data_IF_244885934251
#
_entry.id   IF_244885934251
#
_cell.length_a   1.000
_cell.length_b   1.000
_cell.length_c   1.000
_cell.angle_alpha   90.00
_cell.angle_beta   90.00
_cell.angle_gamma   90.00
#
_symmetry.space_group_name_H-M   'P 1'
#
loop_
_entity.id
_entity.type
_entity.pdbx_description
1 polymer ?
#
# COMPACT_ATOMS: atom_id res chain seq x y z
N UNK A 1 -8.98 -13.26 4.08
CA UNK A 1 -8.04 -12.45 3.93
C UNK A 1 -8.30 -11.13 4.10
N UNK A 2 -6.96 -10.66 5.01
CA UNK A 2 -7.15 -9.21 5.47
C UNK A 2 -6.84 -8.08 4.21
N UNK A 3 -7.14 -7.07 4.08
CA UNK A 3 -6.67 -5.90 3.32
C UNK A 3 -6.55 -4.52 3.51
N UNK A 4 -5.01 -4.48 3.15
CA UNK A 4 -4.22 -3.41 3.25
C UNK A 4 -3.73 -2.46 2.45
N UNK A 5 -4.28 -0.86 2.31
CA UNK A 5 -3.81 -0.01 1.36
C UNK A 5 -2.74 0.64 2.15
N UNK A 6 -1.60 1.24 1.16
CA UNK A 6 -0.65 2.14 1.45
C UNK A 6 -1.06 3.09 0.36
N UNK A 7 -1.21 4.10 1.16
CA UNK A 7 -1.65 5.04 0.50
C UNK A 7 -0.96 6.26 1.15
N UNK A 8 -0.63 7.67 0.18
CA UNK A 8 -0.62 8.71 0.64
C UNK A 8 -0.26 9.39 -0.96
N UNK A 9 -0.79 11.03 -0.82
CA UNK A 9 -0.90 11.83 -2.28
C UNK A 9 0.57 12.69 -2.06
N UNK A 10 1.16 12.21 -1.60
CA UNK A 10 2.89 12.65 -2.11
C UNK A 10 3.85 11.65 -2.16
N UNK A 11 4.39 11.52 -3.41
CA UNK A 11 5.37 11.05 -3.97
C UNK A 11 6.56 10.91 -3.01
N UNK A 12 7.20 9.51 -3.20
CA UNK A 12 8.92 9.62 -2.46
C UNK A 12 8.55 9.25 -0.63
N UNK A 13 7.31 8.77 -0.40
CA UNK A 13 7.24 8.61 0.74
C UNK A 13 7.45 7.62 1.58
N UNK A 14 8.10 6.46 0.53
CA UNK A 14 8.00 4.71 1.07
C UNK A 14 6.60 3.92 0.38
N UNK A 15 5.79 4.24 0.49
CA UNK A 15 4.82 3.36 -0.16
C UNK A 15 5.21 1.90 -0.65
N UNK A 16 5.90 1.78 -2.25
CA UNK A 16 6.07 0.86 -2.36
C UNK A 16 7.20 -0.34 -1.66
N UNK A 17 7.79 0.66 -0.89
CA UNK A 17 9.04 0.02 -0.09
C UNK A 17 8.15 -0.66 0.92
N UNK A 18 7.01 0.55 1.19
CA UNK A 18 6.34 -0.37 2.65
C UNK A 18 5.43 -1.28 2.24
N UNK A 19 4.69 -1.97 1.30
CA UNK A 19 4.28 -2.62 0.41
C UNK A 19 5.21 -3.52 0.22
N UNK A 20 6.29 -3.98 -0.05
CA UNK A 20 7.22 -4.96 -0.09
C UNK A 20 7.68 -5.37 1.11
N UNK A 21 8.15 -4.41 2.07
CA UNK A 21 8.71 -4.94 3.38
C UNK A 21 7.57 -5.56 4.28
N UNK A 22 6.10 -4.93 4.19
CA UNK A 22 5.14 -5.69 5.07
C UNK A 22 5.43 -7.28 4.50
N UNK A 23 4.93 -6.74 2.95
CA UNK A 23 4.34 -8.41 2.57
C UNK A 23 5.91 -9.00 3.01
N UNK A 24 7.10 -8.83 2.27
CA UNK A 24 8.14 -9.80 2.80
C UNK A 24 8.04 -10.29 4.06
N UNK A 25 7.63 -9.69 5.21
CA UNK A 25 7.59 -9.82 6.54
C UNK A 25 6.58 -11.11 6.70
N UNK A 26 5.32 -10.48 6.32
CA UNK A 26 4.09 -11.66 6.43
C UNK A 26 4.73 -13.25 6.02
N UNK A 27 5.61 -13.27 4.70
CA UNK A 27 5.73 -14.52 4.18
C UNK A 27 6.89 -15.05 4.87
N UNK A 28 7.65 -14.23 5.37
CA UNK A 28 8.85 -15.21 6.83
C UNK A 28 7.76 -16.15 7.91
N UNK A 29 6.49 -15.67 7.97
CA UNK A 29 5.30 -15.78 8.86
C UNK A 29 5.00 -16.72 8.39
N UNK A 30 4.96 -17.72 7.27
CA UNK A 30 4.35 -18.29 6.35
C UNK A 30 2.96 -18.17 6.09
N UNK A 31 2.53 -17.01 5.56
CA UNK A 31 1.61 -16.30 4.87
C UNK A 31 1.88 -16.05 3.47
N UNK A 32 0.34 -16.43 2.80
CA UNK A 32 0.43 -16.22 1.80
C UNK A 32 -0.17 -14.25 1.26
N UNK A 33 0.38 -13.80 0.47
CA UNK A 33 0.19 -12.27 0.08
C UNK A 33 -0.24 -12.24 -1.08
N UNK A 34 -1.11 -11.70 -1.34
CA UNK A 34 -1.27 -10.78 -2.71
C UNK A 34 -0.56 -9.53 -2.73
N UNK A 35 0.09 -8.90 -3.58
CA UNK A 35 0.65 -7.52 -4.14
C UNK A 35 -0.54 -6.99 -4.85
N UNK A 36 -0.67 -6.06 -4.77
CA UNK A 36 -1.48 -5.15 -5.81
C UNK A 36 -0.94 -4.31 -6.18
N UNK A 37 -0.63 -3.83 -7.71
CA UNK A 37 0.21 -2.87 -7.65
C UNK A 37 -1.27 -1.61 -8.55
N UNK A 38 -1.37 -0.67 -7.99
CA UNK A 38 -2.17 0.21 -8.34
C UNK A 38 -1.73 1.27 -9.47
N UNK A 39 -0.19 1.32 -9.17
CA UNK A 39 0.54 2.86 -9.68
C UNK A 39 0.82 2.21 -11.47
N UNK A 40 0.62 3.11 -11.77
CA UNK A 40 0.46 3.50 -13.53
C UNK A 40 2.04 3.21 -13.82
N UNK A 41 2.67 3.62 -13.18
CA UNK A 41 4.18 3.31 -13.20
C UNK A 41 5.40 2.27 -12.29
N UNK A 42 3.87 1.11 -12.50
CA UNK A 42 4.41 -0.23 -12.04
C UNK A 42 6.05 -0.44 -11.25
N UNK A 43 6.26 0.43 -10.27
CA UNK A 43 6.66 0.90 -9.24
C UNK A 43 7.32 -0.40 -8.41
N UNK A 44 6.16 -1.17 -7.93
CA UNK A 44 6.29 -2.45 -6.97
C UNK A 44 6.97 -3.90 -7.94
N UNK A 45 6.04 -4.16 -9.09
CA UNK A 45 6.14 -4.87 -10.38
C UNK A 45 7.96 -4.61 -10.59
N UNK A 46 8.58 -3.51 -10.70
CA UNK A 46 10.12 -3.44 -10.95
C UNK A 46 10.98 -3.41 -9.41
N UNK A 47 10.40 -3.47 -8.56
CA UNK A 47 11.09 -3.43 -7.30
C UNK A 47 10.99 -4.68 -7.12
N UNK A 48 10.06 -5.88 -7.90
CA UNK A 48 10.26 -7.47 -7.48
C UNK A 48 10.80 -8.06 -8.66
N UNK A 49 11.25 -7.26 -9.32
CA UNK A 49 11.99 -8.21 -10.85
C UNK A 49 10.69 -8.37 -11.71
N UNK A 50 9.41 -8.05 -11.59
CA UNK A 50 8.39 -8.44 -12.57
C UNK A 50 8.37 -7.28 -13.78
N UNK A 51 8.72 -7.41 -14.87
CA UNK A 51 8.47 -6.26 -16.15
C UNK A 51 6.83 -6.16 -16.22
N UNK A 52 6.81 -5.04 -16.13
CA UNK A 52 4.98 -4.52 -16.65
C UNK A 52 4.72 -4.93 -18.00
N UNK A 53 5.96 -5.11 -19.23
CA UNK A 53 5.46 -5.19 -20.55
C UNK A 53 5.82 -6.86 -20.99
N UNK A 54 6.28 -7.88 -19.94
CA UNK A 54 6.26 -9.27 -20.44
C UNK A 54 5.45 -9.95 -19.59
N UNK A 55 4.28 -9.21 -18.52
CA UNK A 55 3.12 -9.71 -18.26
C UNK A 55 2.30 -10.50 -19.40
N UNK A 56 1.40 -11.60 -18.60
CA UNK A 56 0.25 -12.03 -19.42
C UNK A 56 -0.60 -11.07 -19.41
N UNK A 57 -1.04 -10.87 -18.48
CA UNK A 57 -2.05 -9.42 -18.17
C UNK A 57 -1.76 -8.71 -17.27
N UNK A 58 -2.58 -8.15 -16.53
CA UNK A 58 -2.33 -6.18 -15.88
C UNK A 58 -3.96 -6.26 -14.95
N UNK A 59 -3.64 -5.82 -13.93
CA UNK A 59 -4.48 -4.73 -13.36
C UNK A 59 -5.62 -4.21 -14.20
N UNK A 60 -4.96 -3.57 -15.17
CA UNK A 60 -5.50 -2.82 -16.17
C UNK A 60 -6.66 -3.67 -16.80
N UNK A 61 -6.40 -5.27 -17.39
CA UNK A 61 -6.98 -6.16 -17.92
C UNK A 61 -8.61 -6.56 -17.21
N UNK A 62 -7.89 -6.81 -15.63
CA UNK A 62 -9.26 -6.74 -15.00
C UNK A 62 -10.04 -5.62 -14.71
N UNK A 63 -9.74 -4.24 -15.13
CA UNK A 63 -10.44 -3.16 -14.71
C UNK A 63 -11.45 -2.93 -16.32
N UNK A 64 -10.78 -3.55 -16.91
CA UNK A 64 -11.74 -3.22 -18.40
C UNK A 64 -12.55 -4.53 -18.22
N UNK A 65 -12.43 -5.95 -17.68
CA UNK A 65 -13.46 -6.78 -17.50
C UNK A 65 -14.53 -6.41 -16.25
N UNK A 66 -14.44 -5.41 -15.54
CA UNK A 66 -15.12 -5.30 -14.38
C UNK A 66 -16.20 -6.08 -14.13
N UNK A 67 -17.17 -5.93 -15.25
CA UNK A 67 -18.55 -6.82 -15.03
C UNK A 67 -18.90 -7.88 -15.37
N UNK A 68 -17.63 -8.70 -15.69
CA UNK A 68 -17.25 -10.31 -16.06
C UNK A 68 -16.41 -10.53 -15.74
N UNK A 69 -15.81 -9.94 -14.10
CA UNK A 69 -15.19 -11.14 -13.28
C UNK A 69 -14.98 -12.61 -12.92
N UNK A 70 -14.05 -13.11 -12.89
CA UNK A 70 -13.84 -14.38 -12.46
C UNK A 70 -12.84 -14.63 -11.56
N UNK A 71 -12.89 -15.89 -10.96
CA UNK A 71 -12.08 -16.48 -10.32
C UNK A 71 -10.61 -16.85 -11.12
N UNK A 72 -11.30 -17.14 -12.42
CA UNK A 72 -10.34 -17.61 -13.52
C UNK A 72 -9.51 -16.60 -14.26
N UNK A 73 -10.00 -15.75 -14.42
CA UNK A 73 -9.52 -14.42 -15.14
C UNK A 73 -8.48 -13.61 -13.84
N UNK A 74 -8.94 -13.32 -12.72
CA UNK A 74 -8.45 -12.73 -11.69
C UNK A 74 -6.98 -13.39 -11.37
N UNK A 75 -6.98 -14.77 -11.40
CA UNK A 75 -5.59 -15.77 -11.35
C UNK A 75 -4.81 -15.79 -12.41
N UNK A 76 -5.27 -15.59 -13.63
CA UNK A 76 -4.62 -15.69 -14.87
C UNK A 76 -3.44 -14.67 -15.08
N UNK A 77 -3.98 -13.40 -14.66
CA UNK A 77 -3.41 -11.98 -14.44
C UNK A 77 -2.09 -12.01 -12.79
N UNK A 78 -2.48 -12.81 -11.67
CA UNK A 78 -1.67 -12.96 -10.49
C UNK A 78 0.00 -13.46 -10.91
N UNK A 79 1.25 -12.91 -11.01
CA UNK A 79 2.26 -13.63 -11.37
C UNK A 79 3.10 -14.11 -9.61
N UNK A 80 3.84 -15.16 -9.69
CA UNK A 80 4.73 -15.55 -8.37
C UNK A 80 5.81 -14.40 -8.39
N UNK A 81 6.15 -14.17 -7.66
CA UNK A 81 7.23 -13.25 -7.05
C UNK A 81 8.65 -14.52 -7.06
N UNK A 82 9.81 -13.85 -6.60
CA UNK A 82 11.25 -14.72 -6.50
C UNK A 82 10.84 -15.39 -4.62
N UNK A 83 9.95 -15.18 -4.07
CA UNK A 83 9.70 -15.28 -2.75
C UNK A 83 8.59 -16.18 -2.69
N UNK A 84 8.42 -17.32 -2.10
CA UNK A 84 7.33 -18.04 -2.16
C UNK A 84 6.45 -17.36 -1.43
N UNK A 85 5.26 -17.88 -1.38
CA UNK A 85 3.84 -17.43 -0.81
C UNK A 85 4.12 -15.79 -1.21
N UNK A 86 4.45 -14.94 -2.06
CA UNK A 86 4.41 -13.32 -2.61
C UNK A 86 3.98 -13.27 -4.05
N UNK A 87 2.51 -13.22 -4.16
CA UNK A 87 2.22 -13.14 -5.58
C UNK A 87 1.82 -11.53 -5.71
N UNK A 88 1.81 -11.19 -6.75
CA UNK A 88 1.77 -9.42 -7.47
C UNK A 88 0.63 -9.76 -8.23
N UNK A 89 -0.29 -8.88 -8.83
CA UNK A 89 -1.02 -8.49 -9.40
C UNK A 89 -0.44 -7.39 -10.14
N UNK A 90 0.01 -7.44 -11.55
CA UNK A 90 0.88 -6.29 -11.59
C UNK A 90 -0.39 -5.04 -12.25
N UNK A 91 0.56 -3.80 -12.26
CA UNK A 91 0.33 -2.75 -12.78
C UNK A 91 0.59 -2.40 -14.68
N UNK A 92 0.30 -1.50 -14.96
CA UNK A 92 1.03 -1.36 -16.27
C UNK A 92 0.64 0.21 -16.55
N UNK A 93 1.00 0.86 -17.96
CA UNK A 93 1.15 2.02 -17.97
C UNK A 93 -0.61 2.45 -18.59
N UNK A 94 -1.09 1.80 -18.87
CA UNK A 94 -2.33 1.54 -19.42
C UNK A 94 -3.44 1.99 -18.26
N UNK A 95 -3.06 1.80 -17.09
CA UNK A 95 -3.87 2.19 -15.99
C UNK A 95 -3.86 3.68 -15.64
N UNK A 96 -3.40 4.21 -16.23
CA UNK A 96 -3.17 6.23 -16.48
C UNK A 96 -4.54 6.58 -17.11
N UNK A 97 -4.80 5.38 -17.98
CA UNK A 97 -5.88 6.04 -19.12
C UNK A 97 -7.46 5.70 -18.26
N UNK A 98 -7.12 4.73 -17.21
CA UNK A 98 -8.58 4.35 -16.75
C UNK A 98 -9.75 5.59 -16.05
N UNK A 99 -8.81 6.73 -15.83
CA UNK A 99 -10.13 7.84 -14.87
C UNK A 99 -10.56 8.41 -16.22
N UNK A 100 -9.78 8.53 -17.44
CA UNK A 100 -10.63 9.21 -18.63
C UNK A 100 -11.14 7.78 -19.65
N UNK A 101 -11.08 7.38 -19.67
CA UNK A 101 -11.71 6.20 -20.49
C UNK A 101 -13.40 5.27 -19.38
N UNK A 102 -13.22 5.18 -18.39
CA UNK A 102 -13.78 4.66 -16.95
C UNK A 102 -13.90 5.16 -16.15
N UNK A 103 -13.69 5.89 -15.56
CA UNK A 103 -14.11 6.97 -14.14
C UNK A 103 -15.58 7.35 -13.96
N UNK A 104 -16.26 7.23 -15.07
CA UNK A 104 -17.58 7.92 -15.15
C UNK A 104 -18.59 6.50 -15.22
N UNK A 105 -18.33 5.45 -15.52
CA UNK A 105 -19.16 4.42 -15.48
C UNK A 105 -19.31 3.91 -13.84
N UNK A 106 -20.39 3.14 -13.84
CA UNK A 106 -20.90 2.35 -12.59
C UNK A 106 -20.69 1.21 -12.53
N UNK A 107 -19.92 1.43 -10.86
CA UNK A 107 -19.14 -0.22 -10.31
C UNK A 107 -18.17 0.11 -10.61
N UNK A 108 -17.32 0.80 -11.16
CA UNK A 108 -15.53 1.33 -11.07
C UNK A 108 -15.14 1.65 -9.91
N UNK A 109 -15.75 2.07 -8.95
CA UNK A 109 -14.91 2.72 -7.71
C UNK A 109 -14.90 0.84 -7.17
N UNK A 110 -15.41 -0.12 -7.39
CA UNK A 110 -15.67 -1.37 -6.73
C UNK A 110 -14.67 -2.58 -7.12
N UNK A 111 -14.13 -2.44 -8.64
CA UNK A 111 -13.18 -3.35 -8.92
C UNK A 111 -12.38 -4.06 -7.83
N UNK A 112 -11.85 -3.89 -7.33
CA UNK A 112 -10.58 -4.17 -6.26
C UNK A 112 -11.35 -4.73 -5.47
N UNK A 113 -12.67 -4.71 -4.75
CA UNK A 113 -13.58 -5.06 -3.93
C UNK A 113 -13.74 -6.61 -4.36
N UNK A 114 -14.29 -6.28 -5.34
CA UNK A 114 -14.70 -7.40 -6.01
C UNK A 114 -13.33 -8.43 -6.72
N UNK A 115 -12.60 -8.11 -7.10
CA UNK A 115 -11.72 -8.89 -7.32
C UNK A 115 -10.68 -10.15 -6.31
N UNK A 116 -11.14 -8.91 -5.06
CA UNK A 116 -10.78 -9.63 -3.70
C UNK A 116 -11.37 -10.52 -3.20
N UNK A 117 -12.25 -10.48 -3.93
CA UNK A 117 -13.63 -11.30 -2.72
C UNK A 117 -13.51 -12.69 -3.72
N UNK A 118 -12.82 -12.35 -4.87
CA UNK A 118 -12.77 -13.89 -5.55
C UNK A 118 -11.87 -14.50 -5.43
N UNK A 119 -10.50 -14.09 -4.92
CA UNK A 119 -9.40 -14.71 -4.03
C UNK A 119 -9.48 -14.64 -3.39
N UNK A 120 -10.39 -14.32 -2.08
CA UNK A 120 -10.30 -14.15 -1.00
C UNK A 120 -9.78 -15.87 0.44
N UNK A 121 -9.91 -16.73 -0.68
CA UNK A 121 -9.95 -18.04 -0.19
C UNK A 121 -8.43 -18.40 -0.24
N UNK A 122 -7.60 -18.12 -1.32
CA UNK A 122 -6.03 -17.97 -2.16
C UNK A 122 -5.17 -17.34 -0.67
N UNK A 123 -5.25 -16.33 -0.48
CA UNK A 123 -4.38 -15.90 0.33
C UNK A 123 -4.64 -14.92 1.84
N UNK A 124 -4.06 -15.36 3.02
CA UNK A 124 -4.24 -14.38 4.13
C UNK A 124 -4.45 -12.85 4.23
N UNK A 125 -3.68 -12.66 3.23
CA UNK A 125 -3.58 -10.97 3.38
C UNK A 125 -3.40 -10.54 2.03
N UNK A 126 -3.89 -9.32 1.68
CA UNK A 126 -4.06 -8.18 0.34
C UNK A 126 -2.99 -7.08 0.55
N UNK A 127 -2.22 -6.85 0.11
CA UNK A 127 -1.66 -5.01 0.42
C UNK A 127 -1.59 -4.68 -1.27
N UNK A 128 -1.88 -3.07 -1.46
CA UNK A 128 -2.29 -2.43 -2.44
C UNK A 128 -1.41 -1.16 -2.60
N UNK A 129 -0.68 -1.73 -3.11
CA UNK A 129 0.39 -0.10 -3.28
C UNK A 129 -0.59 0.99 -4.45
N UNK A 130 -0.32 2.10 -3.56
CA UNK A 130 -1.18 3.12 -4.09
C UNK A 130 -0.68 4.33 -4.61
N UNK A 131 -1.17 5.14 -6.14
CA UNK A 131 -0.37 6.24 -7.09
C UNK A 131 -0.73 7.12 -6.21
N UNK A 132 0.34 8.24 -6.35
CA UNK A 132 -0.01 9.43 -4.98
C UNK A 132 -0.61 10.62 -5.43
N UNK A 133 -1.69 10.05 -6.54
CA UNK A 133 -2.93 10.52 -7.22
C UNK A 133 -4.65 10.35 -6.83
N UNK A 134 -5.09 10.97 -6.41
CA UNK A 134 -6.77 11.21 -6.27
C UNK A 134 -7.31 10.60 -7.76
N UNK A 135 -7.55 9.21 -8.03
CA UNK A 135 -8.55 8.84 -8.95
C UNK A 135 -9.59 7.58 -8.65
N UNK A 136 -9.46 7.23 -10.01
CA UNK A 136 -10.46 5.77 -9.80
C UNK A 136 -9.40 4.83 -9.17
N UNK A 137 -8.30 4.81 -9.42
CA UNK A 137 -7.26 3.83 -8.71
C UNK A 137 -7.45 3.56 -6.97
N UNK A 138 -7.07 5.07 -6.80
CA UNK A 138 -6.77 5.48 -4.96
C UNK A 138 -8.84 4.87 -4.32
N UNK A 139 -9.66 5.78 -5.61
CA UNK A 139 -10.87 5.17 -4.92
C UNK A 139 -11.09 3.66 -4.11
N UNK A 140 -10.82 3.27 -5.76
CA UNK A 140 -11.09 1.39 -5.66
C UNK A 140 -10.18 1.12 -4.09
N UNK A 141 -8.85 1.38 -4.27
CA UNK A 141 -7.90 0.80 -3.22
C UNK A 141 -8.37 1.00 -2.23
N UNK A 142 -9.01 1.94 -1.13
CA UNK A 142 -9.72 2.79 -0.36
C UNK A 142 -10.82 2.15 0.18
N UNK A 143 -11.80 1.69 -1.17
CA UNK A 143 -13.03 0.97 -1.10
C UNK A 143 -12.64 -0.10 -0.91
N UNK A 144 -11.88 -1.00 -1.03
CA UNK A 144 -11.55 -2.45 -0.75
C UNK A 144 -10.72 -2.78 0.62
N UNK A 145 -10.35 -1.54 1.19
CA UNK A 145 -9.40 -1.77 2.33
C UNK A 145 -9.95 -1.94 3.45
N UNK A 146 -9.84 -2.64 4.50
CA UNK A 146 -9.95 -2.59 5.66
C UNK A 146 -9.14 -1.65 6.54
N UNK A 147 -7.35 -1.43 6.45
CA UNK A 147 -6.84 -0.67 7.18
C UNK A 147 -5.98 0.02 6.02
N UNK A 148 -5.93 1.11 6.46
CA UNK A 148 -4.82 2.02 5.47
C UNK A 148 -3.56 2.33 6.43
N UNK A 149 -2.69 2.14 5.65
CA UNK A 149 -1.47 2.46 6.12
C UNK A 149 -0.67 3.82 5.31
N UNK A 150 -0.39 4.75 6.37
CA UNK A 150 -0.06 5.84 5.44
C UNK A 150 1.21 6.37 6.07
N UNK A 151 2.48 6.04 5.41
CA UNK A 151 3.55 6.21 5.09
C UNK A 151 4.14 7.31 5.27
N UNK A 152 4.61 8.95 5.88
CA UNK A 152 4.72 10.14 5.91
C UNK A 152 6.05 9.91 6.31
N UNK A 153 6.53 10.78 5.31
CA UNK A 153 8.33 11.17 5.64
C UNK A 153 8.52 12.12 7.02
N UNK A 154 9.39 12.03 7.67
CA UNK A 154 9.42 13.28 8.83
C UNK A 154 10.27 14.05 8.29
N UNK A 155 9.07 15.04 7.69
CA UNK A 155 9.81 16.19 7.21
C UNK A 155 8.29 17.37 7.17
N UNK A 156 8.41 18.54 6.96
CA UNK A 156 6.74 19.52 6.91
C UNK A 156 6.19 19.51 5.37
N UNK A 157 6.80 19.71 4.67
CA UNK A 157 5.74 19.56 3.26
C UNK A 157 5.14 18.31 3.13
N UNK A 158 5.93 16.86 3.82
CA UNK A 158 5.62 15.50 4.43
C UNK A 158 4.06 15.39 4.66
N UNK A 159 3.75 16.59 6.19
CA UNK A 159 2.63 16.92 6.94
C UNK A 159 1.31 17.32 6.34
N UNK A 160 2.00 18.19 5.87
CA UNK A 160 1.04 18.78 4.53
C UNK A 160 0.22 17.91 3.57
N UNK A 161 0.87 16.57 3.21
CA UNK A 161 0.51 16.12 2.39
C UNK A 161 -0.11 14.97 3.19
N UNK A 162 0.19 15.10 4.15
CA UNK A 162 -0.96 13.74 5.02
C UNK A 162 -2.17 14.62 5.52
N UNK A 163 -2.00 15.50 5.80
CA UNK A 163 -3.33 16.49 5.97
C UNK A 163 -4.56 16.72 4.80
N UNK A 164 -3.87 16.84 3.44
CA UNK A 164 -4.87 16.28 2.53
C UNK A 164 -5.08 14.83 2.50
N UNK A 165 -4.62 14.27 2.61
CA UNK A 165 -4.77 12.68 2.67
C UNK A 165 -6.07 12.22 3.27
N UNK A 166 -5.69 12.75 5.14
CA UNK A 166 -6.99 12.49 5.64
C UNK A 166 -8.02 13.42 5.56
N UNK A 167 -8.34 14.40 5.11
CA UNK A 167 -8.86 15.63 5.06
C UNK A 167 -10.05 14.63 3.39
N UNK A 168 -9.01 14.17 2.16
CA UNK A 168 -10.06 13.59 1.40
C UNK A 168 -10.74 12.13 1.83
N UNK A 169 -10.37 11.27 2.64
CA UNK A 169 -10.75 9.92 3.15
C UNK A 169 -12.16 10.53 4.23
N UNK A 170 -12.11 11.90 4.80
CA UNK A 170 -12.94 12.36 5.46
C UNK A 170 -14.31 12.73 4.61
N UNK A 171 -14.01 13.45 3.84
CA UNK A 171 -14.97 13.27 2.31
C UNK A 171 -15.45 12.53 1.69
N UNK A 172 -15.02 11.15 1.35
CA UNK A 172 -15.20 9.92 0.82
C UNK A 172 -16.14 9.49 1.89
N UNK A 173 -15.13 9.09 3.23
CA UNK A 173 -16.45 8.68 3.93
C UNK A 173 -17.37 9.83 4.75
N UNK A 174 -17.64 10.79 4.78
CA UNK A 174 -19.25 10.82 4.81
C UNK A 174 -20.01 10.68 3.64
N UNK A 175 -19.39 10.93 2.07
CA UNK A 175 -20.08 10.19 1.20
C UNK A 175 -20.76 8.75 1.07
N UNK A 176 -19.83 8.05 1.65
CA UNK A 176 -20.53 6.83 1.26
C UNK A 176 -20.64 6.24 3.18
N UNK A 177 -21.08 6.83 4.14
CA UNK A 177 -21.06 6.68 5.52
C UNK A 177 -20.36 5.22 6.02
N UNK A 178 -19.42 5.80 5.49
CA UNK A 178 -18.43 4.89 6.09
C UNK A 178 -16.77 5.82 6.81
N UNK A 179 -16.70 4.75 7.62
CA UNK A 179 -15.21 5.19 8.61
C UNK A 179 -14.19 4.58 7.97
N UNK A 180 -13.18 5.45 7.91
CA UNK A 180 -11.83 4.29 7.21
C UNK A 180 -11.07 4.29 8.20
N UNK A 181 -10.38 3.09 8.84
CA UNK A 181 -9.41 2.95 9.63
C UNK A 181 -8.07 2.88 8.74
N UNK A 182 -7.27 3.93 9.79
CA UNK A 182 -6.03 4.36 9.30
C UNK A 182 -4.46 4.42 10.62
N UNK A 183 -3.40 4.13 10.06
CA UNK A 183 -2.30 3.93 11.07
C UNK A 183 -1.44 5.30 10.17
N UNK A 184 -0.77 6.13 10.99
CA UNK A 184 0.57 7.28 9.92
C UNK A 184 1.42 6.43 10.12
N UNK A 185 2.24 6.27 9.46
CA UNK A 185 3.50 5.64 9.85
C UNK A 185 4.85 6.89 9.67
N UNK A 186 5.43 6.71 11.10
CA UNK A 186 6.65 8.30 10.35
C UNK A 186 7.95 7.54 9.33
N UNK A 187 8.19 7.66 8.11
CA UNK A 187 8.94 6.69 7.57
C UNK A 187 10.41 7.50 7.28
N UNK A 188 11.28 7.29 7.18
CA UNK A 188 12.47 8.11 6.44
C UNK A 188 13.52 8.78 7.37
N UNK A 189 12.83 8.44 8.84
CA UNK A 189 13.24 9.15 9.83
C UNK A 189 15.14 9.34 10.23
N UNK A 190 15.61 10.54 10.43
CA UNK A 190 17.12 10.59 10.55
C UNK A 190 17.09 11.31 11.80
N UNK A 191 17.75 10.72 12.83
CA UNK A 191 17.74 11.77 14.40
C UNK A 191 18.89 12.51 14.20
N UNK A 192 19.66 12.13 13.10
CA UNK A 192 20.77 13.04 13.41
C UNK A 192 20.54 14.82 12.72
N UNK A 193 19.05 14.86 12.29
CA UNK A 193 18.65 16.10 11.22
C UNK A 193 17.66 16.67 12.45
N UNK A 194 17.57 18.20 12.79
CA UNK A 194 16.82 18.99 13.45
C UNK A 194 15.42 18.59 13.10
N UNK A 195 15.32 18.62 11.80
CA UNK A 195 13.53 18.38 10.39
C UNK A 195 13.10 16.89 11.27
N UNK A 196 13.66 15.86 11.53
CA UNK A 196 12.74 14.83 11.67
C UNK A 196 12.48 14.72 13.16
N UNK A 197 13.13 14.73 14.02
CA UNK A 197 12.34 14.91 15.66
C UNK A 197 11.09 16.10 15.65
N UNK A 198 11.34 17.16 14.84
CA UNK A 198 10.23 18.19 15.16
C UNK A 198 9.40 17.73 14.37
N UNK A 199 9.53 17.48 12.98
CA UNK A 199 8.38 16.72 12.25
C UNK A 199 7.53 15.06 12.75
N UNK A 200 8.07 14.58 13.95
CA UNK A 200 7.67 14.17 14.91
C UNK A 200 6.88 13.91 15.88
N UNK A 201 7.28 14.85 16.41
CA UNK A 201 6.66 15.70 17.15
C UNK A 201 5.13 16.14 17.04
N UNK A 202 5.19 16.96 15.66
CA UNK A 202 4.29 17.80 15.06
C UNK A 202 2.97 16.34 14.80
N UNK A 203 3.83 15.19 14.39
CA UNK A 203 2.60 14.62 13.68
C UNK A 203 1.83 13.57 15.49
N UNK A 204 2.89 13.91 16.14
CA UNK A 204 2.35 12.77 17.56
C UNK A 204 0.80 13.53 18.15
N UNK A 205 1.55 15.28 17.88
CA UNK A 205 0.55 16.35 18.59
C UNK A 205 -0.80 16.28 17.99
N UNK A 206 -0.74 15.73 16.51
CA UNK A 206 -1.70 16.24 15.54
C UNK A 206 -2.62 14.85 15.32
N UNK A 207 -1.91 13.76 15.25
CA UNK A 207 -2.20 12.08 14.83
C UNK A 207 -2.47 11.47 16.08
N UNK A 208 -2.12 11.40 17.22
CA UNK A 208 -1.27 10.69 18.42
C UNK A 208 -2.18 9.52 18.30
N UNK A 209 -3.60 9.28 18.77
CA UNK A 209 -4.62 7.96 18.36
C UNK A 209 -4.30 7.47 17.23
N UNK A 210 -3.79 7.98 16.02
CA UNK A 210 -3.56 7.08 14.52
C UNK A 210 -2.24 7.21 14.36
N UNK A 211 -1.23 7.66 15.19
CA UNK A 211 -0.17 7.66 15.02
C UNK A 211 0.67 6.04 15.71
N UNK A 212 1.50 5.39 14.64
CA UNK A 212 2.45 4.40 15.37
C UNK A 212 3.04 5.34 15.89
N UNK A 213 3.53 4.83 17.12
CA UNK A 213 4.58 5.22 17.81
C UNK A 213 6.14 5.07 17.63
N UNK A 214 6.18 4.17 16.68
CA UNK A 214 7.97 4.33 16.47
C UNK A 214 7.76 4.61 15.34
N UNK A 215 8.94 4.69 14.42
CA UNK A 215 10.10 5.34 12.98
C UNK A 215 10.65 4.34 12.37
N UNK A 216 10.15 4.55 10.68
CA UNK A 216 10.72 3.64 9.73
C UNK A 216 12.27 4.45 9.52
N UNK A 217 13.55 4.19 9.93
CA UNK A 217 14.42 4.95 9.93
C UNK A 217 15.03 4.45 8.52
N UNK A 218 16.13 5.96 7.63
CA UNK A 218 16.71 5.69 6.50
C UNK A 218 17.72 4.89 6.88
N UNK A 219 16.95 3.53 6.20
CA UNK A 219 18.36 2.60 5.70
C UNK A 219 18.73 2.20 3.98
N UNK A 220 19.61 2.55 3.96
CA UNK A 220 20.25 2.36 2.34
C UNK A 220 20.10 0.89 1.72
N UNK A 221 19.84 0.07 2.75
CA UNK A 221 19.47 -1.44 2.38
C UNK A 221 17.65 -1.81 1.59
N UNK A 222 17.09 -0.85 1.85
CA UNK A 222 15.45 -1.24 0.75
C UNK A 222 16.17 -0.93 -0.46
N UNK A 223 17.65 0.02 -1.08
CA UNK A 223 17.61 0.19 -2.67
C UNK A 223 18.34 -0.67 -2.87
N UNK A 224 19.22 -2.08 -1.75
CA UNK A 224 20.51 -2.23 -2.30
C UNK A 224 19.14 -4.00 -2.54
N UNK A 225 18.09 -3.77 -1.87
CA UNK A 225 16.93 -5.19 -1.65
C UNK A 225 16.30 -4.76 -3.26
N UNK A 226 15.86 -3.73 -3.47
CA UNK A 226 14.80 -3.75 -4.51
C UNK A 226 15.83 -3.88 -6.09
N UNK A 227 17.15 -3.47 -5.96
CA UNK A 227 18.13 -3.76 -6.79
C UNK A 227 18.45 -5.27 -7.23
N UNK A 228 18.33 -6.06 -5.72
CA UNK A 228 18.34 -7.60 -5.79
C UNK A 228 16.55 -8.02 -6.70
N UNK A 229 15.63 -7.48 -6.81
CA UNK A 229 14.69 -8.13 -6.55
C UNK A 229 14.02 -8.82 -5.67
N UNK A 230 14.54 -8.52 -4.61
CA UNK A 230 13.72 -9.17 -2.95
C UNK A 230 13.38 -8.08 -2.02
N UNK A 231 12.04 -8.21 -1.20
CA UNK A 231 12.13 -7.52 -0.45
C UNK A 231 13.19 -7.25 0.85
N UNK A 232 13.44 -6.75 1.49
CA UNK A 232 14.04 -6.18 2.53
C UNK A 232 14.70 -7.58 3.28
N UNK A 233 13.56 -8.00 4.23
CA UNK A 233 13.38 -8.56 4.93
C UNK A 233 14.13 -10.01 4.41
N UNK A 234 13.93 -10.56 2.93
CA UNK A 234 14.76 -11.61 2.43
C UNK A 234 16.01 -11.54 1.81
N UNK A 235 16.20 -9.92 1.93
CA UNK A 235 17.98 -9.60 1.17
C UNK A 235 19.33 -9.31 2.43
N UNK A 236 18.21 -8.33 3.29
CA UNK A 236 19.24 -7.81 4.85
C UNK A 236 18.35 -7.84 6.07
N UNK A 237 17.74 -9.29 6.37
CA UNK A 237 16.84 -9.62 7.71
C UNK A 237 17.33 -8.88 8.90
N UNK A 238 18.81 -8.50 9.47
CA UNK A 238 18.99 -7.96 10.36
C UNK A 238 19.50 -6.25 10.51
N UNK A 239 19.05 -5.67 9.50
CA UNK A 239 18.69 -3.93 9.42
C UNK A 239 17.81 -3.39 9.87
N UNK A 240 18.38 -2.16 10.41
CA UNK A 240 17.35 -1.67 11.33
C UNK A 240 16.10 -1.17 10.65
N UNK A 241 16.10 -1.10 9.43
CA UNK A 241 14.81 -0.74 8.68
C UNK A 241 14.28 -2.21 8.82
N UNK A 242 14.26 -2.93 8.34
CA UNK A 242 13.58 -4.34 8.75
C UNK A 242 12.61 -4.75 9.90
N UNK A 243 13.83 -4.63 11.09
CA UNK A 243 13.75 -4.61 12.37
C UNK A 243 12.18 -3.84 12.46
N UNK A 244 12.26 -2.45 12.11
CA UNK A 244 11.51 -1.49 12.31
C UNK A 244 10.19 -1.84 11.71
N UNK A 245 10.04 -2.46 9.74
CA UNK A 245 8.82 -3.06 9.48
C UNK A 245 8.59 -4.23 10.65
N UNK A 246 8.85 -5.01 10.98
CA UNK A 246 8.23 -5.99 11.59
C UNK A 246 7.58 -5.87 13.07
N UNK A 247 7.98 -4.91 13.83
CA UNK A 247 7.54 -4.14 14.50
C UNK A 247 6.35 -3.57 13.87
N UNK A 248 6.29 -3.20 13.07
CA UNK A 248 5.03 -2.07 12.03
C UNK A 248 4.01 -3.19 11.89
N UNK A 249 4.61 -4.44 11.76
CA UNK A 249 3.54 -5.75 11.20
C UNK A 249 3.08 -6.52 12.27
N UNK A 250 4.07 -6.48 13.63
CA UNK A 250 3.23 -6.59 14.95
C UNK A 250 2.03 -5.79 15.11
N UNK A 251 2.36 -4.86 15.01
CA UNK A 251 1.35 -3.59 15.66
C UNK A 251 -0.03 -3.93 14.77
N UNK A 252 0.28 -4.10 13.54
CA UNK A 252 -0.57 -4.26 12.53
C UNK A 252 -1.58 -5.82 12.77
N UNK A 253 -1.15 -6.44 12.93
CA UNK A 253 -1.71 -7.54 13.35
C UNK A 253 -2.50 -7.77 14.60
N UNK A 254 -1.73 -7.01 15.63
CA UNK A 254 -2.28 -6.76 16.70
C UNK A 254 -4.14 -6.46 17.08
N UNK A 255 -4.05 -5.29 15.64
CA UNK A 255 -5.41 -5.01 15.66
C UNK A 255 -5.76 -3.83 16.16
N UNK A 256 -4.85 -2.77 16.93
CA UNK A 256 -5.40 -2.27 18.09
C UNK A 256 -5.19 -1.11 17.65
N UNK A 257 -6.22 -0.39 16.14
CA UNK A 257 -6.10 0.83 15.77
C UNK A 257 -7.08 1.71 16.26
N UNK A 258 -6.40 2.88 16.36
CA UNK A 258 -7.59 4.06 16.61
C UNK A 258 -8.78 4.09 15.64
N UNK A 259 -9.70 4.57 16.37
CA UNK A 259 -10.81 4.59 15.56
C UNK A 259 -11.02 6.04 15.98
N UNK A 260 -10.90 7.14 14.51
CA UNK A 260 -10.93 8.36 14.36
C UNK A 260 -12.40 8.55 15.02
N UNK A 261 -13.12 9.53 15.97
CA UNK A 261 -14.21 9.89 16.39
C UNK A 261 -14.61 11.20 14.99
N UNK A 262 -15.22 10.56 14.09
CA UNK A 262 -15.40 12.16 13.54
C UNK A 262 -16.63 12.72 14.27
N UNK A 263 -15.85 14.06 14.59
CA UNK A 263 -17.28 14.76 15.56
C UNK A 263 -18.28 15.60 14.35
#
# INVERSE_FOLDING_TARGET
MKVWTIANQKGGVGKTTSVASLAGALAKRGKRVLMIDTDPHASLGYYLGVDSEEVPGSLFDVFVAHNHLTKELVKSHIVPTLVDGLDLLPSTMALATLDRALGHQEGMGLVLRNLLALVADEYDVAIVDCPPVLGVLMVNALAASQHIVIPVQTEFLAIKGLERMVKTMEIMGRSKKTRYSYTVVPTMFDKRTKASPAALQVLSEQYGESLWRDVIPVDTKFRDASLAHLPASHYASGCRGVKAYERLLDFLLAGEFGHVKIG
#
